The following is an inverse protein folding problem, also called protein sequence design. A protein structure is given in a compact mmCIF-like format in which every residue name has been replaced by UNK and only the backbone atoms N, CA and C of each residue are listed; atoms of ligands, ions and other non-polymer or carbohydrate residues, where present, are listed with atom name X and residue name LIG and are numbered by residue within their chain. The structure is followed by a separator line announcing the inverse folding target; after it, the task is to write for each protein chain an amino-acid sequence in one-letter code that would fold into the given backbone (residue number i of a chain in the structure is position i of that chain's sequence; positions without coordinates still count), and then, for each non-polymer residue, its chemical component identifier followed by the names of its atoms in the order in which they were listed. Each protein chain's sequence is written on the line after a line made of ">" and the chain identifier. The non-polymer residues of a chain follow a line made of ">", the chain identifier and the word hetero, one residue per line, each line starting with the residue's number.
data_IF_681412415092
#
_entry.id   IF_681412415092
#
_cell.length_a   1.000
_cell.length_b   1.000
_cell.length_c   1.000
_cell.angle_alpha   90.00
_cell.angle_beta   90.00
_cell.angle_gamma   90.00
#
_symmetry.space_group_name_H-M   'P 1'
#
loop_
_entity.id
_entity.type
_entity.pdbx_description
1 polymer ?
#
# COMPACT_ATOMS: atom_id res chain seq x y z
N UNK A 1 37.70 16.44 36.82
CA UNK A 1 36.66 16.74 36.59
C UNK A 1 35.90 17.49 35.31
N UNK A 2 35.95 16.98 34.41
CA UNK A 2 35.87 17.78 33.07
C UNK A 2 34.06 18.61 33.19
N UNK A 3 34.17 19.33 32.52
CA UNK A 3 33.17 20.16 31.96
C UNK A 3 32.04 19.32 31.54
N UNK A 4 31.33 18.94 30.63
CA UNK A 4 30.87 18.65 29.94
C UNK A 4 29.93 19.63 28.85
N UNK A 5 29.65 20.13 27.66
CA UNK A 5 29.05 20.82 27.18
C UNK A 5 27.55 20.59 26.98
N UNK A 6 26.46 21.15 27.34
CA UNK A 6 25.39 20.24 27.17
C UNK A 6 24.97 20.41 25.31
N UNK A 7 24.47 19.08 25.33
CA UNK A 7 23.97 19.15 23.39
C UNK A 7 23.28 19.13 23.25
N UNK A 8 22.89 20.29 22.64
CA UNK A 8 21.95 20.90 21.79
C UNK A 8 21.21 20.26 20.88
N UNK A 9 20.06 19.29 22.03
CA UNK A 9 19.09 18.56 20.96
C UNK A 9 18.91 19.63 19.72
N UNK A 10 19.13 18.84 18.51
CA UNK A 10 18.58 19.30 17.34
C UNK A 10 17.40 19.44 17.30
N UNK A 11 16.31 20.29 17.09
CA UNK A 11 14.71 20.53 17.31
C UNK A 11 14.50 18.91 16.45
N UNK A 12 13.61 18.25 16.68
CA UNK A 12 13.46 17.13 15.85
C UNK A 12 12.20 17.74 14.73
N UNK A 13 12.67 17.66 13.50
CA UNK A 13 11.87 17.46 12.35
C UNK A 13 10.10 17.70 12.67
N UNK A 14 9.66 18.95 13.09
CA UNK A 14 7.89 18.25 13.10
C UNK A 14 7.84 17.04 12.20
N UNK A 15 6.97 16.01 12.58
CA UNK A 15 6.68 15.34 11.77
C UNK A 15 5.23 15.67 11.00
N UNK A 16 5.02 16.02 9.03
CA UNK A 16 4.05 16.72 9.37
C UNK A 16 3.09 15.64 9.06
N UNK A 17 1.49 16.04 10.15
CA UNK A 17 0.67 15.23 10.22
C UNK A 17 -0.30 14.84 8.62
N UNK A 18 -0.40 15.54 7.97
CA UNK A 18 -0.75 15.39 6.58
C UNK A 18 -0.12 14.34 5.86
N UNK A 19 1.27 14.08 6.00
CA UNK A 19 1.68 12.68 5.30
C UNK A 19 1.25 11.50 6.44
N UNK A 20 1.29 11.69 7.62
CA UNK A 20 0.76 10.31 8.02
C UNK A 20 -0.92 9.78 7.36
N UNK A 21 -1.68 11.15 7.29
CA UNK A 21 -2.49 11.22 6.87
C UNK A 21 -2.85 10.10 5.45
N UNK A 22 -2.01 10.87 4.52
CA UNK A 22 -1.81 10.10 3.54
C UNK A 22 -1.69 9.32 3.59
N UNK A 23 -0.48 8.25 4.54
CA UNK A 23 0.09 7.16 4.42
C UNK A 23 -1.13 6.19 5.17
N UNK A 24 -2.26 6.77 5.75
CA UNK A 24 -3.23 5.75 5.95
C UNK A 24 -4.44 5.94 5.11
N UNK A 25 -4.33 6.45 3.86
CA UNK A 25 -4.97 6.29 3.14
C UNK A 25 -5.15 4.52 2.17
N UNK A 26 -5.96 4.31 1.80
CA UNK A 26 -6.27 2.94 1.09
C UNK A 26 -4.57 2.84 -0.17
N UNK A 27 -4.09 1.77 -0.64
CA UNK A 27 -2.89 1.91 -1.54
C UNK A 27 -3.85 1.04 -2.43
N UNK A 28 -3.11 1.38 -4.02
CA UNK A 28 -3.33 1.06 -5.03
C UNK A 28 -2.57 0.47 -5.61
N UNK A 29 -2.78 -0.84 -5.93
CA UNK A 29 -1.49 -2.16 -7.12
C UNK A 29 -2.18 -1.96 -8.05
N UNK A 30 -1.57 -0.88 -9.11
CA UNK A 30 -1.88 -1.29 -10.90
C UNK A 30 -0.53 -1.89 -11.33
N UNK A 31 -0.76 -1.81 -12.81
CA UNK A 31 -0.06 -2.65 -13.78
C UNK A 31 -1.00 -1.71 -15.08
N UNK A 32 -0.06 -1.14 -16.06
CA UNK A 32 0.17 -0.84 -17.25
C UNK A 32 -0.53 -1.93 -17.85
N UNK A 33 -1.27 -1.68 -19.05
CA UNK A 33 -1.46 -2.51 -19.71
C UNK A 33 -1.54 -1.66 -21.24
N UNK A 34 -1.81 -2.32 -22.09
CA UNK A 34 -1.38 -1.91 -23.66
C UNK A 34 -3.44 -1.41 -23.86
N UNK A 35 -3.34 -0.25 -25.04
CA UNK A 35 -4.37 0.10 -24.75
C UNK A 35 -5.53 -0.89 -25.57
N UNK A 36 -5.17 -1.79 -26.14
CA UNK A 36 -6.22 -2.89 -27.13
C UNK A 36 -6.68 -3.30 -25.79
N UNK A 37 -6.08 -4.31 -24.43
CA UNK A 37 -6.08 -5.03 -23.62
C UNK A 37 -7.36 -4.51 -22.33
N UNK A 38 -7.12 -2.63 -22.07
CA UNK A 38 -7.98 -1.90 -21.63
C UNK A 38 -9.21 -2.00 -22.21
N UNK A 39 -8.90 -1.83 -23.30
CA UNK A 39 -10.48 -1.84 -23.77
C UNK A 39 -11.22 -2.90 -24.36
N UNK A 40 -10.45 -4.22 -24.41
CA UNK A 40 -11.35 -5.72 -24.26
C UNK A 40 -12.25 -5.83 -22.85
N UNK A 41 -11.42 -5.52 -21.52
CA UNK A 41 -11.08 -5.58 -20.33
C UNK A 41 -12.37 -4.80 -19.77
N UNK A 42 -12.06 -3.44 -20.25
CA UNK A 42 -13.50 -2.59 -20.45
C UNK A 42 -14.63 -2.92 -20.88
N UNK A 43 -15.13 -3.46 -21.81
CA UNK A 43 -16.27 -3.98 -23.05
C UNK A 43 -16.70 -5.66 -22.12
N UNK A 44 -15.82 -6.35 -21.70
CA UNK A 44 -15.94 -7.36 -20.44
C UNK A 44 -16.79 -6.82 -19.46
N UNK A 45 -16.19 -5.88 -18.79
CA UNK A 45 -16.85 -5.04 -17.70
C UNK A 45 -18.38 -4.73 -17.89
N UNK A 46 -18.51 -4.22 -19.02
CA UNK A 46 -19.46 -3.59 -19.54
C UNK A 46 -20.57 -4.42 -19.65
N UNK A 47 -20.48 -5.44 -20.50
CA UNK A 47 -21.12 -6.57 -20.75
C UNK A 47 -21.70 -7.16 -19.49
N UNK A 48 -21.36 -7.10 -18.31
CA UNK A 48 -21.45 -7.88 -16.54
C UNK A 48 -21.99 -6.76 -16.10
N UNK A 49 -22.37 -5.86 -16.46
CA UNK A 49 -22.85 -4.57 -15.69
C UNK A 49 -21.80 -3.94 -14.27
N UNK A 50 -20.67 -4.47 -14.58
CA UNK A 50 -19.70 -4.42 -13.71
C UNK A 50 -18.62 -3.23 -13.88
N UNK A 51 -17.90 -2.71 -13.05
CA UNK A 51 -16.40 -2.15 -13.13
C UNK A 51 -15.31 -3.41 -13.21
N UNK A 52 -14.03 -2.94 -14.18
CA UNK A 52 -12.94 -3.83 -14.45
C UNK A 52 -12.11 -4.28 -12.91
N UNK A 53 -12.24 -3.20 -12.01
CA UNK A 53 -11.64 -3.22 -10.73
C UNK A 53 -12.83 -4.71 -10.04
N UNK A 54 -13.83 -4.86 -10.08
CA UNK A 54 -14.60 -6.22 -9.57
C UNK A 54 -14.33 -7.20 -10.25
N UNK A 55 -13.91 -7.11 -11.34
CA UNK A 55 -13.62 -8.64 -11.97
C UNK A 55 -12.13 -9.05 -11.50
N UNK A 56 -11.19 -7.89 -11.16
CA UNK A 56 -10.07 -8.39 -11.22
C UNK A 56 -10.02 -8.64 -9.44
N UNK A 57 -10.85 -7.99 -8.37
CA UNK A 57 -11.06 -8.10 -6.71
C UNK A 57 -10.74 -9.77 -6.65
N UNK A 58 -11.28 -11.19 -6.98
CA UNK A 58 -10.81 -12.07 -6.69
C UNK A 58 -9.52 -12.73 -7.24
N UNK A 59 -8.90 -12.11 -8.08
CA UNK A 59 -7.57 -12.27 -8.35
C UNK A 59 -6.28 -11.61 -7.40
N UNK A 60 -7.03 -10.25 -7.20
CA UNK A 60 -6.37 -9.81 -6.18
C UNK A 60 -5.79 -10.05 -4.91
N UNK A 61 -7.02 -10.60 -4.26
CA UNK A 61 -7.38 -11.07 -3.13
C UNK A 61 -6.68 -12.27 -2.96
N UNK A 62 -6.78 -13.13 -4.07
CA UNK A 62 -5.79 -14.41 -3.88
C UNK A 62 -4.42 -14.04 -4.20
N UNK A 63 -3.98 -12.97 -4.49
CA UNK A 63 -2.44 -12.54 -4.45
C UNK A 63 -2.02 -12.12 -3.15
N UNK A 64 -2.82 -11.35 -2.86
CA UNK A 64 -2.71 -10.39 -1.59
C UNK A 64 -2.27 -11.93 -0.26
N UNK A 65 -3.27 -12.91 -0.58
CA UNK A 65 -2.77 -13.83 0.82
C UNK A 65 -1.89 -14.63 0.46
N UNK A 66 -1.52 -14.96 -1.34
CA UNK A 66 0.13 -15.48 -1.21
C UNK A 66 1.12 -14.80 -0.88
N UNK A 67 1.26 -13.15 -1.02
CA UNK A 67 2.07 -12.34 -0.50
C UNK A 67 2.26 -12.59 1.39
N UNK A 68 1.00 -12.71 2.15
CA UNK A 68 0.98 -13.17 3.22
C UNK A 68 1.54 -14.20 3.70
N UNK A 69 1.38 -14.98 3.40
CA UNK A 69 1.58 -16.43 3.47
C UNK A 69 3.33 -16.92 2.97
N UNK A 70 3.98 -15.93 2.02
CA UNK A 70 5.69 -15.77 1.76
C UNK A 70 5.78 -14.93 2.50
N UNK A 71 5.62 -13.53 3.03
CA UNK A 71 5.88 -13.12 4.40
C UNK A 71 5.83 -13.55 5.30
N UNK A 72 4.87 -14.62 6.24
CA UNK A 72 4.60 -15.35 7.41
C UNK A 72 6.10 -16.39 7.31
N UNK A 73 6.15 -17.31 6.13
CA UNK A 73 7.10 -18.60 6.11
C UNK A 73 8.46 -17.99 5.79
N UNK A 74 8.69 -16.70 5.61
CA UNK A 74 9.96 -16.00 5.56
C UNK A 74 10.11 -15.03 6.22
N UNK A 75 9.96 -15.24 7.98
CA UNK A 75 9.69 -14.70 9.26
C UNK A 75 9.89 -13.33 8.77
N UNK A 76 9.09 -12.17 7.59
CA UNK A 76 8.82 -10.99 7.67
C UNK A 76 7.61 -10.15 8.09
N UNK A 77 7.83 -9.95 9.57
CA UNK A 77 6.67 -9.37 10.13
C UNK A 77 5.82 -8.31 9.60
N UNK A 78 5.09 -8.60 8.88
CA UNK A 78 4.22 -7.46 8.27
C UNK A 78 3.18 -7.01 9.14
N UNK A 79 3.47 -5.64 10.35
CA UNK A 79 3.01 -5.29 11.16
C UNK A 79 1.98 -4.87 10.67
N UNK A 80 0.33 -4.91 10.97
CA UNK A 80 -0.60 -4.60 10.37
C UNK A 80 -0.59 -2.69 11.09
N UNK A 81 -0.23 -1.45 9.89
CA UNK A 81 -0.04 -0.47 10.54
C UNK A 81 -1.00 -0.07 11.16
N UNK A 82 -0.80 0.28 12.60
CA UNK A 82 -1.60 0.70 13.95
C UNK A 82 -2.77 1.62 13.33
N UNK A 83 -3.89 0.71 13.66
CA UNK A 83 -5.10 2.06 13.11
C UNK A 83 -4.99 2.52 14.73
N UNK A 84 -5.19 4.13 14.32
CA UNK A 84 -4.58 5.00 14.96
C UNK A 84 -5.49 6.24 14.26
#
# INVERSE_FOLDING_TARGET
>A
MPDTPDVAKAPRRRRDWRHNETRASDKIVAKRVTAVDHKALTKLAEAQGVKVAVLLEPFVTELIKQAHEYCEKNGVILEPANAS
#
